data_IF_946104341764
#
_entry.id   IF_946104341764
#
_cell.length_a   1.000
_cell.length_b   1.000
_cell.length_c   1.000
_cell.angle_alpha   90.00
_cell.angle_beta   90.00
_cell.angle_gamma   90.00
#
_symmetry.space_group_name_H-M   'P 1'
#
loop_
_entity.id
_entity.type
_entity.pdbx_description
1 polymer ?
#
# COMPACT_ATOMS: atom_id res chain seq x y z
N UNK A 1 5.55 -13.39 -0.21
CA UNK A 1 5.78 -12.18 0.49
C UNK A 1 6.75 -11.71 0.17
N UNK A 2 8.04 -12.14 0.50
CA UNK A 2 9.63 -11.55 0.69
C UNK A 2 9.70 -10.60 -0.83
N UNK A 3 9.22 -11.01 -1.52
CA UNK A 3 8.76 -9.90 -3.02
C UNK A 3 8.48 -9.24 -3.22
N UNK A 4 7.11 -9.06 -2.78
CA UNK A 4 6.11 -7.90 -3.22
C UNK A 4 6.66 -6.89 -2.17
N UNK A 5 7.42 -6.99 -0.51
CA UNK A 5 7.76 -5.61 -0.06
C UNK A 5 8.53 -4.92 -1.17
N UNK A 6 9.77 -5.18 -1.35
CA UNK A 6 10.85 -4.71 -2.23
C UNK A 6 10.38 -4.41 -3.64
N UNK A 7 9.20 -4.69 -4.10
CA UNK A 7 9.06 -4.16 -5.61
C UNK A 7 8.14 -2.68 -5.24
N UNK A 8 7.02 -3.15 -3.80
CA UNK A 8 6.43 -2.07 -3.93
C UNK A 8 7.54 -0.82 -3.40
N UNK A 9 8.41 -1.31 -2.39
CA UNK A 9 9.12 -0.01 -1.90
C UNK A 9 10.33 0.11 -3.60
N UNK A 10 10.58 -0.09 -3.93
CA UNK A 10 10.72 0.06 -5.29
C UNK A 10 10.03 1.22 -6.05
N UNK A 11 8.70 0.74 -6.53
CA UNK A 11 7.80 1.31 -7.07
C UNK A 11 7.27 2.75 -6.48
N UNK A 12 7.20 2.52 -5.17
CA UNK A 12 7.04 3.73 -4.39
C UNK A 12 8.13 4.99 -4.42
N UNK A 13 9.45 4.18 -4.24
CA UNK A 13 10.30 5.43 -4.23
C UNK A 13 10.75 5.68 -5.16
N UNK A 14 10.38 4.88 -7.18
CA UNK A 14 10.76 5.62 -8.13
C UNK A 14 9.65 6.30 -8.31
N UNK A 15 8.33 6.44 -8.03
CA UNK A 15 7.49 7.69 -7.70
C UNK A 15 7.39 9.03 -7.08
N UNK A 16 8.18 9.00 -6.09
CA UNK A 16 8.58 9.59 -5.23
C UNK A 16 9.43 10.52 -6.00
N UNK A 17 10.97 9.94 -6.30
CA UNK A 17 12.04 10.69 -7.33
C UNK A 17 11.27 11.32 -8.25
N UNK A 18 10.38 10.81 -9.25
CA UNK A 18 9.90 11.09 -10.27
C UNK A 18 8.82 12.34 -10.21
N UNK A 19 8.38 12.69 -8.57
CA UNK A 19 7.62 13.47 -8.16
C UNK A 19 8.26 14.80 -7.68
N UNK A 20 9.41 14.67 -7.46
CA UNK A 20 9.91 15.38 -6.59
C UNK A 20 10.89 16.09 -8.04
N UNK A 21 11.65 15.72 -8.69
CA UNK A 21 12.00 16.02 -9.39
C UNK A 21 11.15 16.80 -10.55
N UNK A 22 9.76 16.52 -11.00
CA UNK A 22 8.81 17.32 -11.85
C UNK A 22 9.03 18.34 -10.55
N UNK A 23 8.76 18.54 -9.82
CA UNK A 23 8.04 19.81 -8.82
C UNK A 23 9.29 21.00 -8.89
N UNK A 24 10.54 20.67 -8.66
CA UNK A 24 11.95 20.84 -8.48
C UNK A 24 12.07 21.87 -9.56
N UNK A 25 11.82 21.19 -10.65
CA UNK A 25 13.15 21.24 -12.13
C UNK A 25 14.40 20.91 -12.18
N UNK A 26 15.01 20.30 -10.87
CA UNK A 26 16.10 19.76 -10.57
C UNK A 26 16.13 18.08 -10.70
N UNK A 27 17.51 18.11 -10.57
CA UNK A 27 18.11 16.13 -11.13
C UNK A 27 17.46 15.76 -9.82
N UNK A 28 16.99 14.70 -9.30
CA UNK A 28 16.76 13.63 -8.09
C UNK A 28 17.60 14.44 -7.17
N UNK A 29 17.57 14.39 -5.96
CA UNK A 29 18.46 14.56 -4.70
C UNK A 29 19.45 13.63 -5.10
N UNK A 30 21.25 13.15 -4.82
CA UNK A 30 22.20 12.44 -4.51
C UNK A 30 21.37 11.68 -3.48
N UNK A 31 20.73 11.96 -2.59
CA UNK A 31 20.01 10.06 -1.56
C UNK A 31 19.13 9.49 -2.28
N UNK A 32 18.09 10.29 -3.18
CA UNK A 32 16.73 9.28 -3.38
C UNK A 32 17.78 8.57 -4.25
N UNK A 33 18.48 9.01 -5.20
CA UNK A 33 19.01 7.82 -6.25
C UNK A 33 19.80 7.09 -5.23
N UNK A 34 20.64 7.12 -4.38
CA UNK A 34 21.07 6.02 -3.15
C UNK A 34 20.09 4.90 -2.86
N UNK A 35 18.92 5.65 -2.36
CA UNK A 35 18.12 4.73 -1.56
C UNK A 35 17.41 3.61 -2.59
N UNK A 36 17.46 4.00 -4.67
CA UNK A 36 17.28 3.63 -5.63
C UNK A 36 18.26 2.03 -5.40
N UNK A 37 19.61 2.71 -5.46
CA UNK A 37 20.34 1.42 -5.30
C UNK A 37 20.42 0.45 -4.45
N UNK A 38 20.12 1.26 -3.31
CA UNK A 38 20.20 -0.11 -1.96
C UNK A 38 18.93 -1.11 -2.27
N UNK A 39 17.53 -0.35 -2.50
CA UNK A 39 17.04 -1.24 -2.86
C UNK A 39 16.78 -2.09 -4.38
N UNK A 40 17.66 -2.16 -5.04
CA UNK A 40 17.42 -2.43 -6.52
C UNK A 40 18.81 -3.67 -5.86
N UNK A 41 19.71 -3.13 -5.43
CA UNK A 41 20.97 -4.25 -5.19
C UNK A 41 20.10 -5.42 -3.77
N UNK A 42 19.34 -4.78 -2.74
CA UNK A 42 18.66 -5.66 -1.86
C UNK A 42 17.57 -6.63 -2.80
N UNK A 43 16.96 -5.97 -4.01
CA UNK A 43 16.42 -7.07 -5.15
C UNK A 43 16.93 -7.92 -5.38
N UNK A 44 17.82 -7.51 -6.21
CA UNK A 44 19.19 -8.52 -6.90
C UNK A 44 20.15 -9.53 -5.91
N UNK A 45 19.95 -9.16 -4.74
CA UNK A 45 20.75 -10.07 -3.65
C UNK A 45 19.29 -11.50 -3.08
N UNK A 46 18.37 -10.63 -2.65
CA UNK A 46 16.86 -11.39 -2.82
C UNK A 46 16.48 -12.84 -3.60
N UNK A 47 16.60 -12.09 -5.10
CA UNK A 47 16.74 -12.98 -6.40
C UNK A 47 17.33 -14.26 -6.21
N UNK A 48 19.11 -13.56 -6.31
CA UNK A 48 20.21 -14.28 -6.44
C UNK A 48 19.76 -15.68 -5.00
N UNK A 49 19.57 -15.00 -3.77
CA UNK A 49 19.59 -15.85 -2.69
C UNK A 49 18.11 -17.16 -2.79
N UNK A 50 17.29 -16.29 -3.41
CA UNK A 50 16.28 -17.47 -3.49
C UNK A 50 16.47 -18.59 -5.01
N UNK A 51 17.11 -18.09 -5.68
CA UNK A 51 17.09 -18.85 -6.88
C UNK A 51 17.10 -20.41 -6.71
N UNK A 52 17.83 -20.89 -6.18
CA UNK A 52 18.23 -22.57 -5.87
C UNK A 52 16.61 -22.75 -5.48
N UNK A 53 15.67 -22.08 -4.74
CA UNK A 53 14.45 -22.28 -4.01
C UNK A 53 13.57 -22.50 -5.44
N UNK A 54 13.54 -21.68 -6.01
CA UNK A 54 12.79 -21.45 -6.98
C UNK A 54 12.87 -21.67 -8.73
N UNK A 55 14.31 -22.16 -8.77
CA UNK A 55 14.63 -23.99 -9.95
C UNK A 55 14.68 -24.50 -9.51
N UNK A 56 14.90 -25.43 -7.98
CA UNK A 56 15.26 -26.59 -7.38
C UNK A 56 13.64 -27.13 -7.10
N UNK A 57 12.61 -25.78 -7.07
CA UNK A 57 11.25 -26.64 -6.20
C UNK A 57 9.91 -25.70 -6.92
N UNK A 58 10.13 -24.58 -7.58
CA UNK A 58 9.04 -24.06 -7.99
C UNK A 58 8.93 -24.21 -9.05
N UNK A 59 9.86 -24.01 -10.00
CA UNK A 59 9.86 -24.04 -11.14
C UNK A 59 9.95 -25.98 -11.78
N UNK A 60 10.20 -27.00 -11.19
CA UNK A 60 9.54 -28.28 -11.45
C UNK A 60 8.17 -28.29 -10.62
N UNK A 61 7.29 -27.81 -9.53
CA UNK A 61 6.31 -27.96 -9.09
C UNK A 61 5.55 -27.57 -10.44
N UNK A 62 5.52 -26.44 -11.04
CA UNK A 62 5.19 -25.53 -12.57
C UNK A 62 5.36 -26.30 -13.75
N UNK A 63 5.77 -26.95 -13.55
CA UNK A 63 5.96 -27.50 -14.76
C UNK A 63 5.30 -28.79 -15.16
N UNK A 64 5.04 -29.73 -13.66
CA UNK A 64 4.26 -30.83 -13.30
C UNK A 64 2.59 -30.23 -13.46
N UNK A 65 2.09 -29.24 -13.11
CA UNK A 65 0.81 -28.94 -12.78
C UNK A 65 0.38 -27.43 -13.49
N UNK A 66 -0.42 -27.20 -13.94
CA UNK A 66 -1.20 -26.07 -14.98
C UNK A 66 -0.53 -24.91 -13.66
N UNK A 67 0.12 -23.80 -15.22
CA UNK A 67 0.95 -22.64 -15.13
C UNK A 67 0.58 -21.94 -13.89
N UNK A 68 1.83 -21.74 -12.93
CA UNK A 68 1.70 -20.74 -11.81
C UNK A 68 1.66 -19.50 -12.41
N UNK A 69 1.33 -18.93 -13.70
CA UNK A 69 1.03 -17.93 -13.71
C UNK A 69 -0.07 -17.83 -14.79
N UNK A 70 -0.91 -17.37 -14.91
CA UNK A 70 -2.57 -17.37 -15.82
C UNK A 70 -3.24 -16.15 -15.46
N UNK A 71 -3.66 -15.62 -16.30
CA UNK A 71 -4.86 -14.17 -16.36
C UNK A 71 -5.84 -14.75 -16.02
N UNK A 72 -6.41 -14.24 -15.14
CA UNK A 72 -7.32 -14.12 -14.32
C UNK A 72 -8.15 -13.25 -13.59
N UNK A 73 -9.00 -12.61 -14.50
CA UNK A 73 -9.90 -11.41 -13.32
C UNK A 73 -11.07 -11.98 -12.66
N UNK A 74 -11.60 -11.27 -11.18
CA UNK A 74 -12.02 -11.61 -10.64
C UNK A 74 -12.13 -13.10 -9.92
N UNK A 75 -10.69 -13.66 -10.02
CA UNK A 75 -10.23 -14.94 -9.55
C UNK A 75 -11.27 -15.87 -8.64
N UNK A 76 -11.78 -14.99 -7.45
CA UNK A 76 -11.63 -15.63 -5.98
C UNK A 76 -13.66 -15.45 -6.00
N UNK A 77 -13.92 -14.77 -7.11
CA UNK A 77 -15.12 -14.68 -6.79
C UNK A 77 -16.04 -15.21 -8.02
N UNK A 78 -16.82 -16.29 -7.77
CA UNK A 78 -17.97 -17.84 -8.66
C UNK A 78 -19.26 -17.05 -8.21
N UNK A 79 -19.93 -16.30 -7.92
CA UNK A 79 -21.34 -15.33 -8.10
C UNK A 79 -21.13 -13.86 -7.47
N UNK A 80 -20.62 -13.46 -7.17
CA UNK A 80 -20.82 -12.05 -6.49
C UNK A 80 -19.93 -10.90 -7.62
N UNK A 81 -20.79 -10.12 -7.91
CA UNK A 81 -20.24 -8.79 -8.86
C UNK A 81 -18.56 -8.66 -8.44
N UNK A 82 -18.09 -8.18 -8.97
CA UNK A 82 -16.90 -7.68 -8.19
C UNK A 82 -16.45 -6.53 -7.44
N UNK A 83 -17.27 -5.96 -7.34
CA UNK A 83 -17.60 -4.46 -6.24
C UNK A 83 -18.24 -5.34 -5.09
N UNK A 84 -19.58 -6.05 -5.18
CA UNK A 84 -19.92 -6.78 -3.62
C UNK A 84 -19.24 -7.73 -3.55
N UNK A 85 -17.99 -8.22 -4.18
CA UNK A 85 -16.81 -8.99 -3.14
C UNK A 85 -16.35 -7.97 -2.46
N UNK A 86 -15.46 -7.14 -3.16
CA UNK A 86 -14.89 -6.05 -2.22
C UNK A 86 -15.80 -5.81 -1.02
N UNK A 87 -16.71 -5.07 -1.08
CA UNK A 87 -17.37 -4.29 -0.02
C UNK A 87 -18.25 -5.81 1.08
N UNK A 88 -17.93 -6.96 0.71
CA UNK A 88 -18.54 -7.82 1.66
C UNK A 88 -17.31 -8.26 2.62
N UNK A 89 -16.05 -8.84 1.84
CA UNK A 89 -14.61 -8.90 2.67
C UNK A 89 -14.17 -7.86 3.16
N UNK A 90 -14.19 -6.60 2.56
CA UNK A 90 -13.79 -5.62 3.27
C UNK A 90 -14.30 -4.13 4.36
N UNK A 91 -15.87 -4.64 3.84
CA UNK A 91 -16.30 -3.38 4.45
C UNK A 91 -16.30 -1.96 4.42
N UNK A 92 -16.49 -1.39 5.32
CA UNK A 92 -16.36 0.24 5.30
C UNK A 92 -14.93 0.67 4.73
N UNK A 93 -14.01 0.11 5.25
CA UNK A 93 -12.42 0.12 4.71
C UNK A 93 -12.04 0.37 2.99
N UNK A 94 -12.80 -0.39 2.35
CA UNK A 94 -13.00 -0.33 1.39
C UNK A 94 -13.56 0.69 0.23
N UNK A 95 -14.76 0.93 1.08
CA UNK A 95 -15.81 1.77 0.57
C UNK A 95 -15.21 3.44 1.41
N UNK A 96 -14.33 3.75 2.17
CA UNK A 96 -13.65 4.51 2.89
C UNK A 96 -12.51 4.55 1.66
N UNK A 97 -11.72 3.71 1.51
CA UNK A 97 -10.72 4.29 0.70
C UNK A 97 -10.30 5.16 -0.52
N UNK A 98 -11.23 5.31 -1.63
CA UNK A 98 -10.99 6.28 -1.98
C UNK A 98 -10.70 7.75 -1.56
N UNK A 99 -12.22 8.03 -0.41
CA UNK A 99 -12.00 9.44 0.06
C UNK A 99 -10.48 9.90 1.34
N UNK A 100 -10.30 8.59 1.69
CA UNK A 100 -9.33 8.72 2.40
C UNK A 100 -7.75 9.08 1.54
N UNK A 101 -7.96 8.60 0.36
CA UNK A 101 -6.86 8.78 -0.35
C UNK A 101 -6.48 10.11 -1.28
N UNK A 102 -7.81 11.03 -1.68
CA UNK A 102 -8.08 12.14 -2.22
C UNK A 102 -7.76 12.93 -0.72
N UNK A 103 -8.06 12.63 0.27
CA UNK A 103 -7.86 13.76 1.86
C UNK A 103 -6.34 13.56 1.75
N UNK A 104 -5.21 12.33 1.56
CA UNK A 104 -4.13 12.47 1.94
C UNK A 104 -3.10 13.08 0.86
N UNK A 105 -1.95 13.76 1.85
CA UNK A 105 -1.09 14.17 0.81
C UNK A 105 -0.25 13.58 0.23
N UNK A 106 0.23 14.62 -0.89
CA UNK A 106 0.27 13.86 -2.29
C UNK A 106 1.72 12.97 -2.23
N UNK A 107 2.51 13.56 -1.16
CA UNK A 107 3.51 12.37 -1.20
C UNK A 107 3.23 10.91 0.04
N UNK A 108 2.38 10.61 0.64
CA UNK A 108 1.68 9.85 0.94
C UNK A 108 0.55 8.76 -0.08
N UNK A 109 -0.17 9.68 -1.02
CA UNK A 109 -0.86 9.20 -2.36
C UNK A 109 0.31 8.70 -3.28
N UNK A 110 1.67 9.55 -3.22
CA UNK A 110 2.47 8.25 -4.02
C UNK A 110 3.25 7.32 -3.71
N UNK A 111 3.55 7.10 -2.20
CA UNK A 111 4.07 6.09 -1.63
C UNK A 111 2.96 4.88 -1.53
N UNK A 112 1.39 4.38 -1.43
CA UNK A 112 -0.03 4.34 -1.60
C UNK A 112 0.06 3.58 -2.63
N UNK A 113 -0.36 4.07 -4.02
CA UNK A 113 0.35 3.88 -5.37
C UNK A 113 0.86 3.02 -5.71
N UNK A 114 2.05 2.72 -4.65
CA UNK A 114 2.75 1.01 -4.68
C UNK A 114 2.35 0.00 -4.52
N UNK A 115 1.54 0.06 -3.50
CA UNK A 115 0.48 -0.91 -3.06
C UNK A 115 -0.69 -1.42 -4.12
N UNK A 116 -1.28 -0.01 -4.72
CA UNK A 116 -2.00 -0.52 -5.55
C UNK A 116 -1.74 -1.13 -7.08
N UNK A 117 -0.92 -0.92 -7.01
CA UNK A 117 0.29 -1.78 -8.14
C UNK A 117 -0.07 -3.29 -7.96
N UNK A 118 0.24 -3.78 -6.70
CA UNK A 118 0.39 -5.10 -6.10
C UNK A 118 -1.56 -5.73 -6.64
N UNK A 119 -2.06 -4.74 -6.08
CA UNK A 119 -3.81 -5.13 -6.10
C UNK A 119 -4.38 -5.50 -7.13
N UNK A 120 -3.75 -4.33 -8.27
CA UNK A 120 -4.00 -4.51 -9.83
C UNK A 120 -3.79 -5.40 -10.25
N UNK A 121 -1.76 -6.38 -10.14
CA UNK A 121 -1.67 -7.45 -10.75
C UNK A 121 -2.29 -8.34 -10.09
N UNK A 122 -2.55 -8.57 -8.54
CA UNK A 122 -3.50 -9.37 -8.38
C UNK A 122 -4.80 -10.13 -8.45
N UNK A 123 -5.54 -8.50 -9.36
CA UNK A 123 -6.92 -8.33 -9.67
C UNK A 123 -6.85 -9.26 -11.26
N UNK A 124 -5.18 -9.19 -12.18
CA UNK A 124 -5.48 -9.77 -13.40
C UNK A 124 -4.55 -10.98 -13.33
N UNK A 125 -3.84 -11.63 -12.62
CA UNK A 125 -2.87 -12.33 -12.43
C UNK A 125 -2.71 -12.84 -11.36
N UNK A 126 -3.22 -14.30 -11.61
CA UNK A 126 -2.89 -15.32 -10.54
C UNK A 126 -1.40 -16.10 -10.33
N UNK A 127 -0.79 -15.66 -9.59
CA UNK A 127 0.43 -16.85 -9.22
C UNK A 127 0.70 -17.57 -8.53
N UNK A 128 -0.38 -18.54 -8.63
CA UNK A 128 -0.28 -19.56 -7.96
C UNK A 128 -1.36 -20.48 -8.33
N UNK A 129 -1.12 -22.06 -8.63
CA UNK A 129 -2.06 -23.15 -9.18
C UNK A 129 -3.20 -22.88 -8.31
N UNK A 130 -3.25 -23.14 -7.06
CA UNK A 130 -4.82 -21.87 -6.14
C UNK A 130 -5.16 -20.69 -6.31
N UNK A 131 -6.42 -20.37 -6.81
CA UNK A 131 -6.22 -18.89 -6.64
C UNK A 131 -6.27 -18.06 -5.60
N UNK A 132 -7.37 -18.64 -4.99
CA UNK A 132 -7.24 -18.46 -3.18
C UNK A 132 -5.72 -17.75 -2.67
N UNK A 133 -4.84 -18.37 -3.32
CA UNK A 133 -3.35 -17.88 -2.77
C UNK A 133 -2.96 -16.29 -2.84
N UNK A 134 -3.70 -15.44 -4.35
CA UNK A 134 -3.23 -14.22 -4.40
C UNK A 134 -4.06 -13.27 -3.25
N UNK A 135 -4.50 -13.99 -2.04
CA UNK A 135 -4.98 -13.50 -0.99
C UNK A 135 -3.99 -12.90 -0.19
N UNK A 136 -2.47 -13.96 -0.02
CA UNK A 136 -1.73 -13.15 0.53
C UNK A 136 -0.68 -12.43 -0.08
N UNK A 137 -0.39 -11.81 -1.20
CA UNK A 137 0.02 -10.75 -1.73
C UNK A 137 -1.37 -9.06 -1.11
N UNK A 138 -2.36 -9.57 -1.51
CA UNK A 138 -3.54 -8.56 -1.07
C UNK A 138 -3.57 -7.47 0.38
N UNK A 139 -2.96 -8.75 1.18
CA UNK A 139 -2.62 -8.61 2.60
C UNK A 139 -1.47 -7.28 2.80
N UNK A 140 -0.82 -6.85 2.17
CA UNK A 140 -0.10 -5.78 1.98
C UNK A 140 -0.51 -4.91 2.00
N UNK A 141 -1.47 -4.57 0.48
CA UNK A 141 -2.35 -3.68 0.35
C UNK A 141 -3.34 -3.21 1.27
N UNK A 142 -3.81 -4.52 1.39
CA UNK A 142 -4.73 -4.26 2.88
C UNK A 142 -4.04 -3.53 4.19
N UNK A 143 -3.08 -4.17 4.18
CA UNK A 143 -2.55 -3.21 5.90
C UNK A 143 -2.25 -1.55 5.07
N UNK A 144 -1.86 -1.29 4.29
CA UNK A 144 -1.55 0.04 3.85
C UNK A 144 -2.86 0.71 3.69
N UNK A 145 -4.14 -0.03 3.32
CA UNK A 145 -5.31 1.26 3.00
C UNK A 145 -6.20 0.83 4.85
N UNK A 146 -5.93 0.41 5.40
CA UNK A 146 -6.42 0.29 7.09
C UNK A 146 -5.30 1.47 7.71
N UNK A 147 -4.05 1.82 7.21
CA UNK A 147 -3.40 3.12 7.64
C UNK A 147 -4.29 4.06 7.50
N UNK A 148 -4.02 4.08 5.93
CA UNK A 148 -4.89 5.59 5.13
C UNK A 148 -6.09 5.83 5.81
N UNK A 149 -7.11 4.80 5.58
CA UNK A 149 -8.70 5.12 6.20
C UNK A 149 -8.71 5.43 7.80
N UNK A 150 -7.67 4.61 8.75
CA UNK A 150 -7.50 5.35 10.04
C UNK A 150 -6.62 6.68 10.38
N UNK A 151 -5.88 7.34 9.18
CA UNK A 151 -5.14 8.71 10.08
C UNK A 151 -6.93 9.24 8.96
N UNK A 152 -7.48 8.89 7.81
CA UNK A 152 -8.37 9.67 7.62
C UNK A 152 -9.57 9.96 8.67
N UNK A 153 -9.68 9.17 9.08
CA UNK A 153 -10.96 8.90 10.74
C UNK A 153 -10.40 9.55 11.44
N UNK A 154 -9.41 9.78 11.60
CA UNK A 154 -7.85 10.43 13.08
C UNK A 154 -8.59 12.13 12.75
N UNK A 155 -7.90 11.87 11.58
CA UNK A 155 -7.99 13.83 11.10
C UNK A 155 -9.22 14.02 10.93
N UNK A 156 -10.37 13.01 10.65
CA UNK A 156 -11.82 13.68 10.08
C UNK A 156 -12.48 14.13 11.54
N UNK A 157 -12.24 12.80 12.88
CA UNK A 157 -13.40 12.89 13.57
C UNK A 157 -12.29 13.33 15.21
N UNK A 158 -11.33 13.11 15.33
CA UNK A 158 -10.40 13.03 16.51
C UNK A 158 -9.98 14.57 16.59
N UNK A 159 -9.33 14.57 15.68
CA UNK A 159 -8.49 16.50 15.85
C UNK A 159 -9.37 17.39 15.74
N UNK A 160 -10.78 17.58 15.30
CA UNK A 160 -11.68 18.30 15.44
C UNK A 160 -11.81 18.60 17.13
N UNK A 161 -12.45 17.53 17.50
CA UNK A 161 -12.70 17.02 19.19
C UNK A 161 -12.08 17.75 20.34
N UNK A 162 -10.40 17.09 19.98
CA UNK A 162 -9.47 17.60 21.00
C UNK A 162 -8.72 19.14 20.65
N UNK A 163 -9.13 20.05 19.54
CA UNK A 163 -9.26 21.19 19.04
C UNK A 163 -10.19 22.14 20.66
N UNK A 164 -11.35 21.74 20.20
CA UNK A 164 -12.66 21.94 21.35
C UNK A 164 -11.98 21.97 22.78
N UNK A 165 -11.59 21.38 22.74
CA UNK A 165 -11.24 20.66 24.62
C UNK A 165 -9.78 21.54 24.26
N UNK A 166 -9.08 21.51 23.82
CA UNK A 166 -7.93 22.96 24.06
C UNK A 166 -8.40 24.14 23.92
N UNK A 167 -9.34 24.22 23.50
CA UNK A 167 -10.14 25.97 23.18
C UNK A 167 -11.20 26.48 24.66
N UNK A 168 -11.35 25.05 24.92
CA UNK A 168 -12.25 25.29 26.67
C UNK A 168 -11.53 25.46 27.84
N UNK A 169 -10.22 24.26 27.37
CA UNK A 169 -9.33 24.55 28.83
C UNK A 169 -8.25 25.75 28.70
N UNK A 170 -8.02 26.90 27.73
CA UNK A 170 -7.78 27.92 27.62
C UNK A 170 -8.87 29.15 28.20
N UNK A 171 -9.82 29.24 27.66
CA UNK A 171 -10.92 30.02 27.93
C UNK A 171 -11.17 29.99 29.82
N UNK A 172 -11.04 29.00 30.21
CA UNK A 172 -10.96 28.50 31.76
C UNK A 172 -10.00 29.37 32.21
N UNK A 173 -8.61 28.60 31.91
CA UNK A 173 -7.45 29.25 32.50
C UNK A 173 -7.05 31.04 32.13
N UNK A 174 -8.05 31.34 31.40
CA UNK A 174 -7.68 33.28 31.04
C UNK A 174 -9.04 33.52 32.18
N UNK A 175 -9.82 32.96 32.63
CA UNK A 175 -10.99 33.79 33.40
C UNK A 175 -10.69 33.10 35.00
N UNK A 176 -9.61 32.36 35.05
CA UNK A 176 -8.83 32.18 36.67
C UNK A 176 -7.68 32.93 36.78
N UNK A 177 -7.26 33.64 35.54
CA UNK A 177 -6.00 34.77 35.92
C UNK A 177 -6.15 36.31 36.06
N UNK A 178 -7.55 36.12 35.58
CA UNK A 178 -8.17 37.33 35.56
C UNK A 178 -8.74 37.84 37.15
N UNK A 179 -8.13 37.10 37.96
CA UNK A 179 -9.20 37.29 39.56
C UNK A 179 -8.47 37.43 40.70
N UNK A 180 -7.23 38.02 40.03
CA UNK A 180 -6.10 38.18 41.36
C UNK A 180 -5.97 39.96 40.93
#
# INVERSE_FOLDING_TARGET
LGFVLPVFMIAATVLLIVYNGRKAGKKPASDEVKHVRWFALFGVIAVVLAAPQLFGFTFKQSVNNDSFLRWGFNWCNVSDSWLWFYIKNLGLIFILMPVALLSEKKQNRLFYYGTLVIWLLCEVLIFQPNPYDNNKLLFVWFAFTCGIVANYLITTFARPVTRLERGKRRVLRGKTAGRY
#
